data_IF_840300878053
#
_entry.id   IF_840300878053
#
_cell.length_a   1.000
_cell.length_b   1.000
_cell.length_c   1.000
_cell.angle_alpha   90.00
_cell.angle_beta   90.00
_cell.angle_gamma   90.00
#
_symmetry.space_group_name_H-M   'P 1'
#
loop_
_entity.id
_entity.type
_entity.pdbx_description
1 polymer ?
#
# COMPACT_ATOMS: atom_id res chain seq x y z
N UNK A 1 -20.38 -48.74 -21.19
CA UNK A 1 -21.50 -47.39 -21.01
C UNK A 1 -21.54 -47.12 -19.86
N UNK A 2 -20.55 -47.11 -19.02
CA UNK A 2 -20.92 -46.37 -17.15
C UNK A 2 -19.51 -45.54 -17.01
N UNK A 3 -19.82 -44.48 -17.04
CA UNK A 3 -18.86 -43.66 -16.12
C UNK A 3 -18.66 -41.97 -16.51
N UNK A 4 -20.43 -41.68 -17.18
CA UNK A 4 -19.78 -40.38 -17.51
C UNK A 4 -20.73 -39.18 -15.85
N UNK A 5 -22.14 -40.03 -15.74
CA UNK A 5 -22.66 -39.30 -14.23
C UNK A 5 -22.20 -39.18 -13.39
N UNK A 6 -21.34 -40.13 -12.63
CA UNK A 6 -20.83 -39.92 -11.65
C UNK A 6 -19.52 -38.91 -11.32
N UNK A 7 -19.09 -38.00 -12.74
CA UNK A 7 -18.08 -37.44 -12.32
C UNK A 7 -18.94 -35.61 -11.88
N UNK A 8 -19.94 -35.49 -13.03
CA UNK A 8 -20.81 -34.32 -12.82
C UNK A 8 -21.18 -34.26 -11.56
N UNK A 9 -21.31 -35.06 -10.65
CA UNK A 9 -22.07 -35.18 -8.66
C UNK A 9 -20.92 -34.75 -7.74
N UNK A 10 -19.64 -34.86 -8.14
CA UNK A 10 -18.35 -34.40 -7.52
C UNK A 10 -18.03 -33.25 -7.70
N UNK A 11 -17.63 -32.48 -8.45
CA UNK A 11 -17.77 -30.72 -9.15
C UNK A 11 -18.22 -29.96 -8.05
N UNK A 12 -19.27 -29.95 -8.28
CA UNK A 12 -20.83 -29.52 -7.24
C UNK A 12 -20.56 -29.08 -5.98
N UNK A 13 -20.56 -29.92 -5.49
CA UNK A 13 -20.22 -29.58 -3.56
C UNK A 13 -19.23 -29.26 -3.81
N UNK A 14 -18.05 -28.93 -4.11
CA UNK A 14 -16.90 -28.27 -4.28
C UNK A 14 -16.83 -26.50 -4.29
N UNK A 15 -17.43 -26.11 -5.35
CA UNK A 15 -18.09 -24.84 -6.25
C UNK A 15 -18.67 -24.27 -5.01
N UNK A 16 -19.61 -24.77 -4.06
CA UNK A 16 -20.06 -24.01 -2.97
C UNK A 16 -19.44 -23.90 -1.82
N UNK A 17 -18.51 -24.96 -1.48
CA UNK A 17 -17.88 -24.56 -0.49
C UNK A 17 -16.72 -23.52 -0.41
N UNK A 18 -16.20 -23.27 -1.77
CA UNK A 18 -15.35 -22.24 -2.37
C UNK A 18 -15.50 -21.33 -1.86
N UNK A 19 -17.16 -20.80 -2.31
CA UNK A 19 -17.57 -19.52 -2.60
C UNK A 19 -18.03 -19.18 -0.94
N UNK A 20 -18.32 -19.91 -0.10
CA UNK A 20 -18.60 -19.73 1.39
C UNK A 20 -16.93 -19.81 2.24
N UNK A 21 -15.98 -20.15 2.11
CA UNK A 21 -14.50 -20.40 2.21
C UNK A 21 -14.06 -19.22 2.09
N UNK A 22 -14.06 -18.29 0.46
CA UNK A 22 -13.67 -17.15 0.18
C UNK A 22 -14.50 -16.00 0.46
N UNK A 23 -14.71 -15.27 2.18
CA UNK A 23 -15.34 -14.48 2.60
C UNK A 23 -14.27 -13.50 3.10
N UNK A 24 -13.95 -12.06 1.77
CA UNK A 24 -13.32 -11.47 2.19
C UNK A 24 -13.25 -10.89 3.81
N UNK A 25 -11.94 -10.98 3.91
CA UNK A 25 -11.54 -10.62 5.40
C UNK A 25 -12.12 -9.10 6.02
N UNK A 26 -12.73 -8.98 7.20
CA UNK A 26 -13.16 -8.16 7.89
C UNK A 26 -12.91 -6.04 6.80
N UNK A 27 -11.65 -6.21 6.96
CA UNK A 27 -10.92 -5.08 6.43
C UNK A 27 -11.39 -4.86 5.54
N UNK A 28 -11.60 -5.97 4.40
CA UNK A 28 -11.68 -5.45 2.84
C UNK A 28 -13.34 -4.83 2.71
N UNK A 29 -13.94 -5.89 3.67
CA UNK A 29 -15.59 -5.63 3.67
C UNK A 29 -16.27 -3.59 4.11
N UNK A 30 -15.18 -3.45 4.99
CA UNK A 30 -15.18 -2.00 5.89
C UNK A 30 -14.98 -1.09 4.77
N UNK A 31 -14.02 -1.34 3.47
CA UNK A 31 -13.61 -0.49 3.04
C UNK A 31 -14.32 -0.51 1.70
N UNK A 32 -15.19 -1.92 1.84
CA UNK A 32 -16.35 -1.66 0.62
C UNK A 32 -17.84 -0.96 0.93
N UNK A 33 -17.74 -0.74 2.27
CA UNK A 33 -19.09 -0.50 2.15
C UNK A 33 -19.22 1.26 2.01
N UNK A 34 -20.35 1.07 1.15
CA UNK A 34 -20.90 2.36 0.31
C UNK A 34 -21.10 3.31 1.71
N UNK A 35 -21.88 3.02 2.83
CA UNK A 35 -22.54 4.32 3.80
C UNK A 35 -20.90 4.79 4.79
N UNK A 36 -20.00 4.34 4.82
CA UNK A 36 -18.62 4.14 5.38
C UNK A 36 -18.31 5.91 4.42
N UNK A 37 -18.06 6.89 4.41
CA UNK A 37 -17.05 7.59 3.94
C UNK A 37 -15.45 7.01 3.49
N UNK A 38 -15.42 6.80 2.39
CA UNK A 38 -13.59 6.37 2.32
C UNK A 38 -12.76 7.25 3.53
N UNK A 39 -12.00 6.28 3.91
CA UNK A 39 -11.21 7.21 4.95
C UNK A 39 -10.49 8.08 4.17
N UNK A 40 -10.95 9.36 4.69
CA UNK A 40 -10.34 10.28 4.16
C UNK A 40 -8.97 10.36 4.02
N UNK A 41 -8.32 10.89 3.12
CA UNK A 41 -6.83 10.78 3.32
C UNK A 41 -6.46 12.34 4.48
N UNK A 42 -6.70 12.00 5.46
CA UNK A 42 -6.63 13.10 6.64
C UNK A 42 -5.48 11.85 7.28
N UNK A 43 -4.13 12.23 7.19
CA UNK A 43 -2.95 11.60 7.80
C UNK A 43 -3.43 11.77 9.23
N UNK A 44 -3.53 10.45 9.79
CA UNK A 44 -4.16 10.46 11.14
C UNK A 44 -3.22 10.85 12.19
N UNK A 45 -3.34 11.57 13.27
CA UNK A 45 -2.96 12.27 14.10
C UNK A 45 -1.63 11.33 14.33
N UNK A 46 -1.59 10.03 14.90
CA UNK A 46 -0.30 8.88 15.24
C UNK A 46 0.62 9.18 14.13
N UNK A 47 -0.14 9.38 12.69
CA UNK A 47 0.73 8.85 11.22
C UNK A 47 1.83 10.41 11.34
N UNK A 48 1.14 11.22 11.60
CA UNK A 48 1.49 12.65 11.79
C UNK A 48 3.02 12.83 12.68
N UNK A 49 2.52 12.05 14.11
CA UNK A 49 3.71 12.25 15.06
C UNK A 49 4.58 11.25 14.57
N UNK A 50 4.35 9.95 14.39
CA UNK A 50 5.32 9.15 13.05
C UNK A 50 6.33 9.89 12.13
N UNK A 51 5.29 10.24 11.58
CA UNK A 51 7.03 11.25 9.98
C UNK A 51 7.35 12.28 11.40
N UNK A 52 7.10 13.12 11.96
CA UNK A 52 7.47 14.10 12.76
C UNK A 52 9.07 13.71 13.18
N UNK A 53 8.61 12.67 14.01
CA UNK A 53 9.61 11.66 14.73
C UNK A 53 10.47 11.31 14.10
N UNK A 54 10.33 10.47 13.15
CA UNK A 54 10.93 10.10 11.98
C UNK A 54 12.11 11.22 11.15
N UNK A 55 11.52 12.81 11.28
CA UNK A 55 12.12 13.44 10.92
C UNK A 55 13.50 14.21 11.37
N UNK A 56 12.52 14.29 12.87
CA UNK A 56 13.48 14.97 14.17
C UNK A 56 14.58 13.94 14.19
N UNK A 57 14.43 12.41 14.11
CA UNK A 57 15.98 11.57 14.29
C UNK A 57 16.77 11.77 12.89
N UNK A 58 15.87 11.15 11.89
CA UNK A 58 16.67 11.23 10.34
C UNK A 58 17.50 12.64 10.37
N UNK A 59 17.31 13.74 9.99
CA UNK A 59 17.63 14.89 9.79
C UNK A 59 19.45 15.06 10.80
N UNK A 60 19.01 15.21 12.42
CA UNK A 60 20.24 15.27 12.89
C UNK A 60 21.02 13.85 12.98
N UNK A 61 20.78 12.98 12.72
CA UNK A 61 21.35 11.69 12.52
C UNK A 61 22.67 12.13 11.02
N UNK A 62 21.83 12.35 10.08
CA UNK A 62 22.59 12.69 9.37
C UNK A 62 23.57 13.76 8.71
N UNK A 63 22.74 14.67 9.53
CA UNK A 63 23.83 16.25 9.71
C UNK A 63 25.35 15.27 10.42
N UNK A 64 25.09 14.26 11.89
CA UNK A 64 25.96 14.36 12.70
C UNK A 64 26.72 13.23 11.86
N UNK A 65 26.24 12.39 11.15
CA UNK A 65 27.15 11.00 10.52
C UNK A 65 27.92 12.20 9.34
N UNK A 66 27.52 13.06 8.57
CA UNK A 66 28.53 14.09 7.64
C UNK A 66 29.26 14.95 8.12
N UNK A 67 29.33 15.06 9.24
CA UNK A 67 30.11 16.45 10.52
C UNK A 67 31.28 14.97 10.53
N UNK A 68 30.94 14.02 11.39
CA UNK A 68 31.82 12.91 11.35
C UNK A 68 32.83 12.22 10.33
N UNK A 69 31.87 12.11 9.25
CA UNK A 69 32.43 12.23 7.89
C UNK A 69 33.37 13.07 7.19
N UNK A 70 33.34 14.23 7.84
CA UNK A 70 34.17 15.30 7.50
C UNK A 70 35.57 15.21 8.13
N UNK A 71 35.23 14.95 8.99
CA UNK A 71 36.69 14.65 10.24
C UNK A 71 37.36 13.49 9.51
N UNK A 72 36.84 12.43 9.31
CA UNK A 72 37.56 11.69 8.31
C UNK A 72 38.18 11.87 7.60
N UNK A 73 37.76 12.47 6.19
CA UNK A 73 37.66 13.46 4.97
C UNK A 73 39.01 13.95 5.36
N UNK A 74 39.20 14.74 6.25
CA UNK A 74 40.70 15.39 6.33
C UNK A 74 41.40 14.65 6.96
N UNK A 75 41.57 13.18 7.16
CA UNK A 75 42.72 12.45 7.72
C UNK A 75 43.09 11.20 6.41
N UNK A 76 42.89 12.27 5.45
CA UNK A 76 43.46 11.44 4.18
C UNK A 76 42.36 10.56 3.63
N UNK A 77 41.31 10.01 4.04
CA UNK A 77 40.44 9.07 3.30
C UNK A 77 39.21 10.01 2.25
N UNK A 78 39.67 9.45 0.93
CA UNK A 78 38.96 10.24 0.02
C UNK A 78 37.61 9.40 -0.19
N UNK A 79 37.27 8.48 -0.11
CA UNK A 79 36.00 7.89 0.03
C UNK A 79 35.03 8.64 1.25
N UNK A 80 35.48 9.36 2.37
CA UNK A 80 35.00 9.57 3.17
C UNK A 80 34.26 11.22 2.33
N UNK A 81 35.10 11.87 1.68
CA UNK A 81 34.19 12.80 0.71
C UNK A 81 32.80 12.50 0.12
N UNK A 82 33.05 11.21 -0.38
CA UNK A 82 31.56 10.88 -0.76
C UNK A 82 30.47 11.04 -0.14
N UNK A 83 30.55 10.64 1.19
CA UNK A 83 29.83 10.53 2.55
C UNK A 83 29.22 12.15 3.21
N UNK A 84 30.31 12.85 3.20
CA UNK A 84 29.73 14.37 3.16
C UNK A 84 29.22 14.93 2.21
N UNK A 85 28.57 14.23 1.41
CA UNK A 85 27.61 15.07 0.67
C UNK A 85 26.52 13.95 0.35
N UNK A 86 26.81 12.81 0.41
CA UNK A 86 25.86 11.61 0.75
C UNK A 86 25.11 11.80 1.36
N UNK A 87 25.02 11.83 2.84
CA UNK A 87 24.42 12.07 4.18
C UNK A 87 23.62 13.28 4.23
N UNK A 88 24.32 14.40 3.81
CA UNK A 88 23.15 15.63 3.50
C UNK A 88 22.14 15.67 2.46
N UNK A 89 22.68 14.76 1.42
CA UNK A 89 21.35 14.53 0.21
C UNK A 89 20.05 13.41 0.57
N UNK A 90 20.24 12.45 1.39
CA UNK A 90 19.47 12.12 2.20
C UNK A 90 18.74 12.61 3.37
N UNK A 91 19.48 12.98 3.70
CA UNK A 91 18.58 14.45 4.55
C UNK A 91 17.81 15.18 3.81
N UNK A 92 17.74 15.79 2.84
CA UNK A 92 17.15 16.77 2.10
C UNK A 92 16.37 15.53 1.38
N UNK A 93 16.31 13.92 0.68
CA UNK A 93 15.28 13.28 1.03
C UNK A 93 14.13 12.92 1.50
N UNK A 94 14.75 12.97 2.47
CA UNK A 94 13.61 12.52 3.85
C UNK A 94 12.56 13.55 4.04
N UNK A 95 13.23 14.98 4.03
CA UNK A 95 12.47 16.20 4.23
C UNK A 95 11.81 16.64 3.17
N UNK A 96 12.20 15.89 1.40
CA UNK A 96 10.98 16.09 0.79
C UNK A 96 10.07 14.92 0.64
N UNK A 97 10.12 14.08 0.93
CA UNK A 97 9.16 12.79 1.54
C UNK A 97 8.45 13.02 2.40
N UNK A 98 8.83 13.55 3.47
CA UNK A 98 8.36 14.12 4.51
C UNK A 98 7.12 15.09 4.05
N UNK A 99 7.52 16.14 3.59
CA UNK A 99 6.04 17.26 2.93
C UNK A 99 5.97 16.75 1.66
N UNK A 100 6.07 15.41 0.74
CA UNK A 100 5.02 14.81 0.21
C UNK A 100 3.76 14.31 0.76
N UNK A 101 4.07 13.61 1.80
CA UNK A 101 3.22 13.03 2.62
C UNK A 101 2.15 13.52 3.69
N UNK A 102 2.84 14.74 3.93
CA UNK A 102 2.02 16.17 4.57
C UNK A 102 0.89 16.72 4.00
N UNK A 103 1.73 16.57 2.19
CA UNK A 103 0.54 17.08 1.44
C UNK A 103 -0.87 16.40 1.09
N UNK A 104 -0.51 14.92 1.69
CA UNK A 104 -1.99 14.19 1.21
C UNK A 104 -1.73 13.97 0.01
N UNK A 105 -0.55 13.89 -1.20
CA UNK A 105 -0.41 13.42 -2.22
C UNK A 105 -0.41 11.65 -2.50
N UNK A 106 -1.64 10.97 -1.46
CA UNK A 106 -1.65 9.29 -1.34
C UNK A 106 -2.36 9.09 -2.64
N UNK A 107 -1.74 8.47 -3.63
CA UNK A 107 -2.50 7.85 -5.07
C UNK A 107 -3.91 7.85 -4.39
N UNK A 108 -4.88 8.48 -5.40
CA UNK A 108 -6.63 7.91 -4.89
C UNK A 108 -6.31 7.05 -5.89
N UNK A 109 -6.46 5.51 -5.80
CA UNK A 109 -6.86 4.67 -6.13
C UNK A 109 -8.07 4.63 -6.90
N UNK A 110 -8.57 4.80 -8.06
CA UNK A 110 -9.87 5.22 -8.85
C UNK A 110 -10.53 3.93 -8.46
N UNK A 111 -12.03 3.79 -7.67
CA UNK A 111 -12.59 2.63 -6.86
C UNK A 111 -13.15 1.75 -8.20
N UNK A 112 -13.07 0.55 -8.84
CA UNK A 112 -14.15 0.12 -9.56
C UNK A 112 -15.47 0.22 -9.19
N UNK A 113 -16.40 0.77 -10.47
CA UNK A 113 -18.25 1.03 -9.89
C UNK A 113 -18.68 -0.23 -9.94
N UNK A 114 -18.54 -0.42 -8.47
CA UNK A 114 -19.44 -1.97 -8.27
C UNK A 114 -20.77 -2.37 -8.64
N UNK A 115 -21.57 -0.98 -9.19
CA UNK A 115 -22.91 -1.05 -9.54
C UNK A 115 -22.83 -1.55 -10.92
N UNK A 116 -21.89 -1.15 -11.36
CA UNK A 116 -21.57 -1.26 -13.22
C UNK A 116 -21.17 -2.71 -13.35
N UNK A 117 -20.25 -3.17 -12.25
CA UNK A 117 -20.22 -4.68 -11.82
C UNK A 117 -21.30 -5.64 -11.90
N UNK A 118 -22.01 -5.55 -10.85
CA UNK A 118 -23.14 -6.07 -10.97
C UNK A 118 -24.14 -6.43 -11.75
N UNK A 119 -24.28 -5.17 -12.44
CA UNK A 119 -24.86 -5.04 -13.34
C UNK A 119 -24.49 -6.30 -15.07
N UNK A 120 -23.01 -5.83 -15.13
CA UNK A 120 -22.50 -6.80 -15.59
C UNK A 120 -22.89 -8.40 -15.56
N UNK A 121 -22.64 -8.71 -14.49
CA UNK A 121 -22.37 -9.89 -13.94
C UNK A 121 -23.86 -10.40 -14.18
N UNK A 122 -25.03 -9.66 -13.77
CA UNK A 122 -26.41 -10.14 -14.20
C UNK A 122 -26.49 -10.30 -14.85
N UNK A 123 -26.40 -9.62 -16.49
CA UNK A 123 -26.13 -9.61 -17.83
C UNK A 123 -25.61 -11.02 -18.34
N UNK A 124 -24.41 -11.03 -18.22
CA UNK A 124 -23.45 -12.60 -18.32
C UNK A 124 -24.29 -13.41 -18.14
N UNK A 125 -25.19 -13.74 -16.73
CA UNK A 125 -25.78 -14.56 -16.71
C UNK A 125 -26.73 -15.29 -17.52
N UNK A 126 -27.77 -14.05 -17.74
CA UNK A 126 -28.78 -14.33 -18.52
C UNK A 126 -28.24 -14.66 -19.55
N UNK A 127 -27.29 -14.38 -20.54
CA UNK A 127 -26.65 -14.66 -21.75
C UNK A 127 -26.22 -15.98 -22.21
N UNK A 128 -25.51 -16.60 -21.30
CA UNK A 128 -24.90 -18.33 -21.01
C UNK A 128 -26.12 -19.60 -20.40
N UNK A 129 -27.61 -18.57 -20.60
CA UNK A 129 -29.14 -19.68 -20.31
C UNK A 129 -29.65 -19.50 -21.68
N UNK A 130 -29.29 -18.69 -22.62
CA UNK A 130 -29.76 -18.81 -24.07
C UNK A 130 -29.21 -19.73 -24.59
#
# INVERSE_FOLDING_TARGET
MVKKDKLAKSVTPQRKNIAAEFSAPQWIQDENDPNVPAPSGELTQKQRLVLIITLVVVFPFCMWAGWFEFGRAQSGNWRAWVYTFEWPFFGAIAIYLFRRLMRGDVPKIPRPDLAALAKLSDDESDSEKK
#
